data_IF_788642743880
#
_entry.id   IF_788642743880
#
_cell.length_a   1.000
_cell.length_b   1.000
_cell.length_c   1.000
_cell.angle_alpha   90.00
_cell.angle_beta   90.00
_cell.angle_gamma   90.00
#
_symmetry.space_group_name_H-M   'P 1'
#
loop_
_entity.id
_entity.type
_entity.pdbx_description
1 polymer ?
#
# COMPACT_ATOMS: atom_id res chain seq x y z
N UNK A 1 -6.55 19.59 3.48
CA UNK A 1 -5.84 19.34 3.52
C UNK A 1 -4.92 19.00 2.02
N UNK A 2 -3.81 19.55 2.19
CA UNK A 2 -3.16 18.78 0.72
C UNK A 2 -2.35 17.31 1.07
N UNK A 3 -3.25 16.13 0.25
CA UNK A 3 -2.61 15.23 0.58
C UNK A 3 -1.52 14.51 -0.56
N UNK A 4 -0.93 14.20 -0.65
CA UNK A 4 0.14 13.33 -1.85
C UNK A 4 -0.29 11.76 -1.45
N UNK A 5 -1.00 11.31 -2.99
CA UNK A 5 -1.09 9.44 -2.67
C UNK A 5 -0.14 9.16 -3.99
N UNK A 6 0.68 8.23 -3.73
CA UNK A 6 1.49 7.46 -4.61
C UNK A 6 0.36 6.76 -5.65
N UNK A 7 0.46 6.43 -6.64
CA UNK A 7 -0.04 5.92 -7.26
C UNK A 7 -1.43 6.63 -7.51
N UNK A 8 -2.92 6.33 -7.48
CA UNK A 8 -4.43 6.86 -7.48
C UNK A 8 -4.72 5.76 -8.16
N UNK A 9 -4.61 4.89 -9.11
CA UNK A 9 -5.30 4.67 -10.12
C UNK A 9 -6.03 3.31 -9.88
N UNK A 10 -5.50 2.76 -9.47
CA UNK A 10 -5.81 0.69 -9.07
C UNK A 10 -5.80 0.94 -8.01
N UNK A 11 -6.70 -0.09 -7.57
CA UNK A 11 -7.11 -0.79 -6.44
C UNK A 11 -7.17 0.08 -4.74
N UNK A 12 -5.71 -0.06 -4.36
CA UNK A 12 -6.15 0.53 -2.79
C UNK A 12 -5.54 2.03 -2.60
N UNK A 13 -4.72 2.33 -4.00
CA UNK A 13 -4.16 3.61 -4.31
C UNK A 13 -5.61 4.53 -4.77
N UNK A 14 -6.29 4.12 -5.42
CA UNK A 14 -7.21 4.71 -5.88
C UNK A 14 -8.37 5.06 -5.24
N UNK A 15 -8.93 3.70 -4.41
CA UNK A 15 -9.67 3.55 -3.33
C UNK A 15 -9.27 5.24 -2.43
N UNK A 16 -8.01 5.04 -1.40
CA UNK A 16 -7.64 6.48 -0.99
C UNK A 16 -8.14 7.35 -1.54
N UNK A 17 -7.17 7.75 -2.61
CA UNK A 17 -7.13 8.95 -3.85
C UNK A 17 -9.31 9.24 -3.73
N UNK A 18 -9.93 8.39 -3.64
CA UNK A 18 -10.99 8.37 -4.18
C UNK A 18 -12.08 9.04 -2.55
N UNK A 19 -11.44 7.83 -1.44
CA UNK A 19 -12.23 8.59 0.17
C UNK A 19 -11.79 9.75 -0.02
N UNK A 20 -10.33 10.43 0.21
CA UNK A 20 -9.88 11.90 0.45
C UNK A 20 -10.29 12.97 -0.19
N UNK A 21 -10.49 12.79 -1.76
CA UNK A 21 -10.90 13.73 -2.97
C UNK A 21 -12.16 14.50 -2.59
N UNK A 22 -13.30 13.43 -1.75
CA UNK A 22 -14.31 14.28 -1.39
C UNK A 22 -14.43 15.75 -0.34
N UNK A 23 -13.08 15.75 0.70
CA UNK A 23 -13.34 17.04 1.57
C UNK A 23 -11.25 17.35 1.41
N UNK A 24 -10.97 17.32 0.58
CA UNK A 24 -9.19 17.64 0.72
C UNK A 24 -8.97 17.59 -0.74
N UNK A 25 -7.74 18.66 -1.04
CA UNK A 25 -6.98 18.71 -2.12
C UNK A 25 -6.35 17.72 -2.06
N UNK A 26 -6.54 16.41 -3.28
CA UNK A 26 -5.76 15.08 -3.32
C UNK A 26 -4.59 15.22 -4.40
N UNK A 27 -3.77 15.41 -4.37
CA UNK A 27 -2.26 15.04 -5.59
C UNK A 27 -2.45 13.25 -5.74
N UNK A 28 -2.17 13.07 -7.01
CA UNK A 28 -1.69 11.55 -7.16
C UNK A 28 -0.70 11.72 -8.12
N UNK A 29 0.48 11.03 -7.66
CA UNK A 29 1.78 10.76 -8.15
C UNK A 29 1.89 9.42 -9.22
N UNK A 30 1.64 9.35 -10.09
CA UNK A 30 1.82 8.37 -11.04
C UNK A 30 2.56 8.84 -12.69
N UNK A 31 2.51 7.85 -13.64
CA UNK A 31 3.16 7.79 -14.76
C UNK A 31 1.96 8.07 -15.62
N UNK A 32 1.00 8.10 -15.96
CA UNK A 32 -0.33 8.61 -16.22
C UNK A 32 -1.00 7.37 -17.59
N UNK A 33 -0.48 6.34 -17.16
CA UNK A 33 -0.64 5.19 -18.01
C UNK A 33 -1.74 4.82 -17.77
N UNK A 34 -2.80 5.03 -17.16
CA UNK A 34 -4.20 4.79 -16.74
C UNK A 34 -4.69 5.73 -16.85
N UNK A 35 -6.81 5.95 -16.62
CA UNK A 35 -7.67 7.06 -16.57
C UNK A 35 -7.38 7.30 -14.97
N UNK A 36 -7.31 8.98 -14.71
CA UNK A 36 -7.11 9.52 -13.33
C UNK A 36 -8.89 9.39 -12.85
N UNK A 37 -8.96 9.77 -11.95
CA UNK A 37 -10.20 10.16 -11.08
C UNK A 37 -10.26 11.71 -11.11
N UNK A 38 -11.67 12.01 -11.73
CA UNK A 38 -12.00 13.22 -11.76
C UNK A 38 -11.61 14.66 -10.93
N UNK A 39 -11.83 14.33 -9.90
CA UNK A 39 -11.41 15.00 -8.59
C UNK A 39 -9.85 14.54 -8.18
N UNK A 40 -8.85 14.97 -8.79
CA UNK A 40 -7.88 14.90 -8.33
C UNK A 40 -6.76 15.62 -9.22
N UNK A 41 -5.66 16.18 -8.48
CA UNK A 41 -4.53 16.74 -9.52
C UNK A 41 -3.33 15.68 -9.70
N UNK A 42 -3.21 15.51 -10.90
CA UNK A 42 -1.88 14.28 -11.20
C UNK A 42 -0.23 15.38 -11.50
N UNK A 43 0.19 14.70 -10.81
CA UNK A 43 1.88 14.97 -11.12
C UNK A 43 2.02 13.66 -11.62
N UNK A 44 2.35 13.97 -12.94
CA UNK A 44 3.01 12.98 -13.58
C UNK A 44 4.37 13.10 -13.60
N UNK A 45 5.07 11.31 -13.43
CA UNK A 45 6.08 11.76 -12.85
C UNK A 45 6.21 9.96 -12.79
N UNK A 46 7.68 9.05 -12.96
CA UNK A 46 7.95 8.20 -13.23
C UNK A 46 8.94 8.13 -11.44
N UNK A 47 8.61 7.30 -10.04
CA UNK A 47 8.91 7.78 -8.68
C UNK A 47 10.30 7.13 -8.43
N UNK A 48 10.68 6.40 -9.46
CA UNK A 48 12.39 6.00 -9.65
C UNK A 48 12.89 7.45 -10.17
N UNK A 49 12.52 8.11 -11.03
CA UNK A 49 13.47 9.58 -11.01
C UNK A 49 12.82 10.95 -10.65
N UNK A 50 12.08 11.15 -9.82
CA UNK A 50 11.60 12.32 -9.35
C UNK A 50 12.36 13.67 -9.15
N UNK A 51 13.94 13.73 -8.89
CA UNK A 51 14.22 14.81 -9.12
C UNK A 51 13.63 15.94 -7.89
N UNK A 52 13.72 17.15 -8.74
CA UNK A 52 12.90 18.35 -7.89
C UNK A 52 11.38 18.29 -8.75
N UNK A 53 10.59 17.19 -8.66
CA UNK A 53 9.54 17.69 -9.13
C UNK A 53 8.27 17.95 -8.19
N UNK A 54 8.49 17.40 -6.77
CA UNK A 54 7.74 17.65 -5.64
C UNK A 54 8.20 19.09 -4.94
N UNK A 55 9.24 19.65 -5.65
CA UNK A 55 10.28 20.84 -4.54
C UNK A 55 9.08 21.95 -4.78
N UNK A 56 7.91 21.93 -6.24
CA UNK A 56 7.46 23.32 -6.15
C UNK A 56 5.41 22.93 -4.77
N UNK A 57 5.41 21.61 -4.46
CA UNK A 57 4.59 21.43 -3.57
C UNK A 57 4.82 21.36 -2.12
N UNK A 58 3.65 21.56 -1.47
CA UNK A 58 3.80 22.10 0.04
C UNK A 58 2.73 20.43 0.46
N UNK A 59 2.56 19.55 1.12
CA UNK A 59 1.59 18.70 1.28
C UNK A 59 1.54 18.09 2.73
N UNK A 60 0.24 18.09 3.32
CA UNK A 60 -0.03 18.00 4.85
C UNK A 60 0.50 16.77 5.24
N UNK A 61 -0.18 15.68 4.15
CA UNK A 61 0.04 14.45 4.27
C UNK A 61 0.44 13.54 3.28
N UNK A 62 1.86 12.59 3.08
CA UNK A 62 1.69 11.82 2.63
C UNK A 62 1.30 10.22 2.19
N UNK A 63 0.62 9.52 1.12
CA UNK A 63 0.26 8.50 1.47
C UNK A 63 1.17 7.51 0.51
N UNK A 64 2.10 6.75 1.25
CA UNK A 64 2.94 6.01 -0.12
C UNK A 64 2.69 4.45 -0.04
N UNK A 65 1.56 4.44 -0.94
CA UNK A 65 1.09 2.57 -1.53
C UNK A 65 1.68 2.46 -2.60
N UNK A 66 2.93 2.73 -3.09
CA UNK A 66 3.92 2.01 -4.35
C UNK A 66 4.92 1.82 -4.07
N UNK A 67 5.44 2.22 -2.66
CA UNK A 67 7.28 1.76 -2.66
C UNK A 67 7.14 0.11 -2.16
N UNK A 68 7.74 -0.53 -2.95
CA UNK A 68 8.44 -1.89 -2.73
C UNK A 68 9.56 -2.11 -1.78
N UNK A 69 10.62 -1.10 -1.80
CA UNK A 69 12.10 -1.25 -1.08
C UNK A 69 12.33 0.22 -0.59
N UNK A 70 13.22 -0.07 0.10
CA UNK A 70 14.16 1.61 1.12
C UNK A 70 14.42 2.32 -0.31
N UNK A 71 15.04 2.07 -1.53
CA UNK A 71 15.27 3.00 -2.40
C UNK A 71 13.88 3.36 -2.81
N UNK A 72 13.10 3.07 -3.14
CA UNK A 72 11.62 3.55 -3.89
C UNK A 72 11.31 5.01 -2.41
N UNK A 73 11.15 4.36 -1.44
CA UNK A 73 10.92 5.74 0.16
C UNK A 73 11.88 6.37 -0.20
N UNK A 74 13.15 6.38 0.03
CA UNK A 74 14.44 7.57 0.19
C UNK A 74 14.10 8.61 -1.19
N UNK A 75 13.74 7.79 -2.23
CA UNK A 75 13.83 8.99 -3.11
C UNK A 75 12.55 9.99 -3.13
N UNK A 76 11.78 9.33 -2.71
CA UNK A 76 9.75 9.93 -2.80
C UNK A 76 10.33 11.31 -1.60
N UNK A 77 10.77 10.32 -0.28
CA UNK A 77 11.10 11.34 0.87
C UNK A 77 12.16 12.40 0.41
N UNK A 78 13.53 12.34 -0.04
CA UNK A 78 14.32 12.85 -1.07
C UNK A 78 13.85 14.34 -1.71
N UNK A 79 12.16 13.97 -2.95
CA UNK A 79 11.54 14.78 -3.53
C UNK A 79 11.03 15.91 -2.74
N UNK A 80 11.00 15.50 -1.41
CA UNK A 80 9.94 16.26 -0.79
C UNK A 80 10.34 17.33 -0.15
N UNK A 81 9.52 18.88 0.18
CA UNK A 81 10.02 19.96 0.50
C UNK A 81 10.44 19.74 2.10
N UNK A 82 9.16 19.06 2.70
CA UNK A 82 8.67 19.22 4.25
C UNK A 82 7.70 17.93 3.88
N UNK A 83 7.72 16.75 5.10
CA UNK A 83 6.93 16.41 5.64
C UNK A 83 6.48 16.43 7.15
N UNK A 84 5.37 16.48 6.95
CA UNK A 84 4.22 16.62 8.41
C UNK A 84 3.91 15.41 8.65
N UNK A 85 3.00 14.97 7.84
CA UNK A 85 2.74 12.87 8.41
C UNK A 85 3.12 11.91 7.40
N UNK A 86 3.66 11.33 7.30
CA UNK A 86 3.79 10.28 5.85
C UNK A 86 3.23 8.71 6.63
N UNK A 87 2.18 8.45 5.77
CA UNK A 87 1.42 7.24 6.03
C UNK A 87 1.94 5.90 4.97
N UNK A 88 2.82 4.79 5.34
CA UNK A 88 3.35 4.25 4.65
C UNK A 88 2.49 2.52 4.75
N UNK A 89 2.13 2.50 3.17
CA UNK A 89 1.82 1.35 3.08
C UNK A 89 2.59 -0.01 3.27
N UNK A 90 3.34 -0.96 4.26
CA UNK A 90 3.67 -1.97 4.13
C UNK A 90 2.98 -3.30 3.76
N UNK A 91 2.97 -3.95 4.48
CA UNK A 91 2.64 -5.64 4.20
C UNK A 91 2.93 -6.29 5.16
N UNK A 92 1.97 -7.11 5.98
CA UNK A 92 1.86 -8.51 6.89
C UNK A 92 2.93 -9.55 6.10
N UNK A 93 3.64 -9.10 5.33
CA UNK A 93 4.41 -10.09 4.70
C UNK A 93 5.92 -9.91 5.23
N UNK A 94 6.09 -8.80 6.18
CA UNK A 94 7.36 -8.77 6.80
C UNK A 94 7.50 -9.81 7.97
N UNK A 95 6.40 -10.03 8.20
CA UNK A 95 6.58 -11.55 9.10
C UNK A 95 7.05 -13.04 9.10
N UNK A 96 7.78 -13.35 9.97
CA UNK A 96 7.84 -14.63 9.47
C UNK A 96 6.73 -15.81 10.34
N UNK A 97 6.92 -16.50 9.32
CA UNK A 97 5.86 -17.91 9.51
C UNK A 97 5.71 -18.55 10.09
N UNK A 98 6.74 -18.97 11.46
CA UNK A 98 6.98 -19.50 12.46
C UNK A 98 6.58 -18.82 13.83
N UNK A 99 6.14 -17.28 13.75
CA UNK A 99 5.55 -16.76 14.17
C UNK A 99 3.96 -16.83 15.09
N UNK A 100 3.63 -16.90 16.38
CA UNK A 100 2.38 -16.92 17.07
C UNK A 100 1.07 -16.17 16.32
N UNK A 101 0.38 -16.47 15.92
CA UNK A 101 -0.92 -15.90 15.27
C UNK A 101 -1.51 -15.74 16.49
N UNK A 102 -2.26 -14.46 16.40
CA UNK A 102 -2.38 -13.51 15.21
C UNK A 102 -1.01 -12.59 15.62
N UNK A 103 -0.35 -11.64 14.47
CA UNK A 103 0.83 -11.03 14.53
C UNK A 103 0.09 -9.82 15.36
N UNK A 104 1.17 -9.85 16.30
CA UNK A 104 1.02 -7.63 16.74
C UNK A 104 2.33 -7.12 16.88
N UNK A 105 1.82 -5.95 16.48
CA UNK A 105 3.25 -4.88 15.79
C UNK A 105 3.99 -5.01 16.45
N UNK A 106 4.18 -5.73 18.01
CA UNK A 106 5.60 -5.55 18.29
C UNK A 106 6.40 -6.37 17.66
N UNK A 107 6.08 -7.28 16.88
CA UNK A 107 6.92 -8.77 16.51
C UNK A 107 7.75 -8.24 15.46
N UNK A 108 9.25 -8.73 15.49
CA UNK A 108 10.34 -8.45 14.99
C UNK A 108 9.75 -9.12 13.77
N UNK A 109 9.83 -7.96 12.70
CA UNK A 109 9.97 -8.56 10.81
C UNK A 109 11.49 -9.50 10.48
N UNK A 110 10.85 -10.19 9.94
CA UNK A 110 12.36 -11.20 8.90
C UNK A 110 11.96 -11.95 7.89
N UNK A 111 12.63 -12.65 7.72
CA UNK A 111 12.80 -13.39 6.33
C UNK A 111 11.24 -14.40 6.25
N UNK A 112 10.57 -14.64 5.43
CA UNK A 112 8.96 -15.30 5.32
C UNK A 112 9.65 -16.23 4.13
N UNK A 113 9.32 -17.57 3.71
CA UNK A 113 9.45 -18.20 2.72
C UNK A 113 9.17 -18.05 1.74
N UNK A 114 7.77 -17.64 2.26
CA UNK A 114 6.66 -17.12 0.68
C UNK A 114 6.69 -15.69 0.29
N UNK A 115 7.36 -15.33 0.90
CA UNK A 115 7.18 -13.44 0.58
C UNK A 115 8.57 -13.04 -0.45
N UNK A 116 9.33 -14.23 0.61
CA UNK A 116 11.25 -14.18 0.33
C UNK A 116 11.21 -12.11 0.18
N UNK A 117 11.96 -12.06 -1.08
CA UNK A 117 12.73 -10.68 -1.00
C UNK A 117 11.32 -9.50 -1.12
N UNK A 118 10.24 -9.90 -0.96
CA UNK A 118 9.19 -8.97 -1.43
C UNK A 118 9.08 -8.13 0.40
N UNK A 119 8.94 -9.11 1.42
CA UNK A 119 8.64 -9.17 2.66
C UNK A 119 9.94 -8.22 3.61
N UNK A 120 11.50 -8.40 2.96
CA UNK A 120 12.66 -8.34 3.18
C UNK A 120 12.50 -6.43 3.06
N UNK A 121 12.31 -6.71 1.59
CA UNK A 121 12.01 -5.22 0.97
C UNK A 121 11.19 -4.14 1.49
N UNK A 122 10.08 -4.58 2.07
CA UNK A 122 9.08 -3.72 2.65
C UNK A 122 10.05 -3.19 4.29
N UNK A 123 10.37 -4.41 4.98
CA UNK A 123 11.10 -4.27 6.27
C UNK A 123 12.12 -2.83 6.17
N UNK A 124 12.41 -3.49 5.37
CA UNK A 124 13.74 -2.07 5.18
C UNK A 124 13.49 -1.55 4.62
N UNK A 125 12.25 -0.88 3.98
CA UNK A 125 11.67 0.34 3.82
C UNK A 125 11.32 0.74 4.94
N UNK A 126 10.16 0.16 6.04
CA UNK A 126 10.18 0.61 6.96
C UNK A 126 10.84 0.80 7.98
N UNK A 127 12.09 0.43 8.43
CA UNK A 127 13.45 0.53 9.02
C UNK A 127 13.58 2.18 8.34
N UNK A 128 13.98 2.53 7.46
CA UNK A 128 14.29 3.90 6.72
C UNK A 128 13.41 4.76 7.38
N UNK A 129 12.28 4.69 7.12
CA UNK A 129 11.32 5.51 7.41
C UNK A 129 10.82 6.06 9.07
N UNK A 130 11.34 5.08 9.95
CA UNK A 130 11.48 5.03 11.37
C UNK A 130 13.08 5.88 12.01
N UNK A 131 13.73 5.64 11.17
CA UNK A 131 15.42 5.88 11.26
C UNK A 131 15.25 7.71 10.68
N UNK A 132 14.43 8.26 9.62
CA UNK A 132 14.58 9.54 9.32
C UNK A 132 13.45 10.32 9.48
N UNK A 133 12.00 9.89 9.71
CA UNK A 133 10.82 10.49 9.51
C UNK A 133 10.34 10.10 11.19
N UNK A 134 10.43 11.18 11.71
CA UNK A 134 9.65 11.62 13.39
C UNK A 134 8.13 11.27 13.34
N UNK A 135 7.50 11.35 11.72
CA UNK A 135 5.80 11.30 12.02
C UNK A 135 5.54 10.34 11.09
N UNK A 136 6.29 9.09 10.83
CA UNK A 136 5.69 7.81 9.88
C UNK A 136 4.78 6.97 10.50
N UNK A 137 3.79 6.97 10.01
CA UNK A 137 2.95 6.16 10.47
C UNK A 137 2.80 4.50 9.55
N UNK A 138 3.29 3.26 9.48
CA UNK A 138 3.35 2.04 9.27
C UNK A 138 1.80 1.15 9.25
N UNK A 139 1.16 0.96 8.01
CA UNK A 139 0.32 0.33 7.61
C UNK A 139 0.85 -1.17 7.17
N UNK A 140 0.60 -2.16 8.36
CA UNK A 140 0.96 -3.65 7.59
C UNK A 140 -0.65 -4.47 7.05
N UNK A 141 -0.98 -4.17 5.89
CA UNK A 141 -1.95 -5.08 5.97
C UNK A 141 -2.24 -6.25 5.61
N UNK A 142 -3.14 -7.48 6.09
CA UNK A 142 -2.76 -8.76 5.55
C UNK A 142 -3.20 -8.71 3.81
N UNK A 143 -3.98 -9.75 3.75
CA UNK A 143 -4.83 -10.06 2.28
C UNK A 143 -5.74 -8.89 1.95
N UNK A 144 -5.35 -8.02 1.12
CA UNK A 144 -6.58 -7.12 0.52
C UNK A 144 -7.36 -7.84 -0.20
N UNK A 145 -8.77 -7.36 -0.63
CA UNK A 145 -9.86 -7.64 -1.35
C UNK A 145 -10.62 -6.46 -1.71
N UNK A 146 -11.49 -6.76 -2.75
CA UNK A 146 -12.61 -6.03 -3.22
C UNK A 146 -12.33 -5.35 -4.19
N UNK A 147 -13.54 -4.53 -4.86
CA UNK A 147 -13.45 -4.09 -6.08
C UNK A 147 -12.16 -3.51 -7.07
N UNK A 148 -11.97 -3.48 -7.76
CA UNK A 148 -10.72 -3.27 -8.55
C UNK A 148 -9.24 -3.92 -8.36
N UNK A 149 -9.43 -4.89 -7.75
CA UNK A 149 -8.26 -5.84 -7.08
C UNK A 149 -7.89 -6.40 -8.38
N UNK A 150 -6.13 -6.04 -9.03
CA UNK A 150 -5.75 -6.34 -9.78
C UNK A 150 -4.71 -7.63 -9.90
N UNK A 151 -5.22 -8.72 -8.70
CA UNK A 151 -5.07 -9.88 -8.79
C UNK A 151 -5.96 -10.46 -8.40
N UNK A 152 -6.13 -11.58 -9.42
CA UNK A 152 -7.19 -12.51 -9.83
C UNK A 152 -7.08 -13.98 -8.34
N UNK A 153 -7.71 -12.96 -7.35
CA UNK A 153 -7.71 -13.97 -6.03
C UNK A 153 -9.02 -14.04 -5.55
N UNK A 154 -9.35 -13.54 -4.98
CA UNK A 154 -11.15 -14.22 -4.32
C UNK A 154 -11.57 -13.65 -6.04
N UNK A 155 -12.14 -13.30 -6.43
CA UNK A 155 -12.44 -13.46 -7.91
C UNK A 155 -12.89 -14.88 -8.46
N UNK A 156 -11.24 -15.18 -8.40
CA UNK A 156 -11.52 -16.99 -8.91
C UNK A 156 -12.42 -17.73 -8.45
N UNK A 157 -12.48 -17.65 -6.86
CA UNK A 157 -13.50 -18.37 -6.21
C UNK A 157 -14.88 -18.36 -6.58
N UNK A 158 -15.51 -16.97 -6.47
CA UNK A 158 -16.57 -16.38 -7.21
C UNK A 158 -16.75 -16.42 -8.54
N UNK A 159 -15.71 -16.39 -9.39
CA UNK A 159 -16.06 -17.39 -11.10
C UNK A 159 -16.19 -18.67 -10.70
N UNK A 160 -15.26 -19.51 -9.89
CA UNK A 160 -15.72 -20.83 -10.02
C UNK A 160 -17.14 -21.03 -9.44
N UNK A 161 -17.62 -20.46 -8.38
CA UNK A 161 -18.97 -21.14 -8.07
C UNK A 161 -20.03 -20.36 -9.40
N UNK A 162 -20.14 -19.05 -9.97
CA UNK A 162 -20.63 -19.15 -10.83
C UNK A 162 -20.73 -19.49 -12.25
N UNK A 163 -19.52 -20.22 -12.67
CA UNK A 163 -19.71 -21.16 -13.47
C UNK A 163 -19.57 -22.50 -13.44
N UNK A 164 -20.22 -23.28 -12.09
CA UNK A 164 -20.04 -24.28 -11.54
C UNK A 164 -18.34 -24.95 -11.80
N UNK A 165 -17.73 -24.57 -11.96
CA UNK A 165 -15.99 -25.08 -11.87
C UNK A 165 -15.77 -25.35 -10.47
N UNK A 166 -15.16 -26.29 -10.32
CA UNK A 166 -14.15 -27.05 -9.20
C UNK A 166 -12.99 -26.58 -9.47
N UNK A 167 -12.56 -26.46 -8.10
CA UNK A 167 -10.62 -25.72 -7.79
C UNK A 167 -10.41 -27.03 -6.48
N UNK A 168 -9.28 -26.56 -6.70
CA UNK A 168 -8.51 -27.36 -5.61
C UNK A 168 -8.23 -26.59 -4.63
N UNK A 169 -8.56 -26.74 -2.96
CA UNK A 169 -8.03 -26.44 -1.61
C UNK A 169 -6.70 -26.89 -1.58
N UNK A 170 -5.95 -26.01 -1.23
CA UNK A 170 -4.47 -26.18 -0.94
C UNK A 170 -4.81 -27.33 0.48
N UNK A 171 -3.94 -28.17 0.57
CA UNK A 171 -3.83 -29.48 1.96
C UNK A 171 -4.91 -29.80 2.33
N UNK A 172 -5.25 -29.78 3.89
CA UNK A 172 -6.63 -30.11 4.46
C UNK A 172 -7.62 -29.42 4.32
N UNK A 173 -7.83 -28.06 4.09
CA UNK A 173 -8.44 -26.90 3.47
C UNK A 173 -8.79 -26.75 4.83
N UNK A 174 -8.24 -26.45 6.20
CA UNK A 174 -8.02 -25.76 7.35
C UNK A 174 -7.28 -24.68 7.39
N UNK A 175 -6.32 -24.32 6.48
CA UNK A 175 -5.34 -23.02 6.40
C UNK A 175 -6.77 -21.94 7.29
N UNK A 176 -6.27 -20.83 7.89
CA UNK A 176 -6.89 -19.56 8.52
C UNK A 176 -6.38 -18.84 7.57
N UNK A 177 -6.68 -17.78 6.78
CA UNK A 177 -6.60 -16.31 6.19
C UNK A 177 -6.83 -15.25 6.45
N UNK A 178 -6.47 -14.40 6.99
CA UNK A 178 -7.11 -12.88 7.02
C UNK A 178 -7.34 -12.16 5.85
N UNK A 179 -8.77 -12.46 5.88
CA UNK A 179 -8.78 -11.05 4.51
C UNK A 179 -9.03 -9.80 4.92
N UNK A 180 -8.88 -9.14 4.82
CA UNK A 180 -9.20 -7.57 4.46
C UNK A 180 -9.58 -6.17 3.45
N UNK A 181 -10.97 -6.01 3.65
CA UNK A 181 -11.54 -5.45 2.30
C UNK A 181 -11.20 -3.59 2.43
N UNK A 182 -10.94 -3.23 1.38
CA UNK A 182 -9.93 -2.56 1.07
C UNK A 182 -10.57 -1.01 1.30
N UNK A 183 -12.11 -0.93 1.87
CA UNK A 183 -12.86 -0.28 2.23
C UNK A 183 -13.05 -0.16 4.27
N UNK A 184 -12.19 -2.01 4.79
CA UNK A 184 -12.97 -1.59 5.76
C UNK A 184 -11.90 -0.77 6.47
N UNK A 185 -13.22 0.41 7.43
CA UNK A 185 -12.53 1.25 8.51
C UNK A 185 -11.19 1.28 8.96
N UNK A 186 -10.03 1.99 8.01
CA UNK A 186 -9.30 2.46 8.36
C UNK A 186 -8.97 3.23 8.56
N UNK A 187 -9.93 4.26 8.48
CA UNK A 187 -10.44 5.65 9.17
C UNK A 187 -11.05 6.35 9.78
N UNK A 188 -11.66 4.97 11.23
CA UNK A 188 -12.13 4.87 11.73
C UNK A 188 -11.07 5.24 13.55
N UNK A 189 -10.32 5.56 13.29
CA UNK A 189 -9.45 5.96 14.73
C UNK A 189 -8.95 6.89 14.86
#
# INVERSE_FOLDING_TARGET
MNILVTGGTTFVSKAIAEYFSKDNNVYVLNRNTKKQLNNVTLIENDRSNLGDKLKGYSFDVVIDVTSYNKNDVENLVNALNNINEYIFISSSAIYPENLPQPFKEEYSGGYNSTWKDYGINKLEAEKYLKDNIKQAYIIRPPYLYGPYNNIYREAFIFDCAMNDRTFYIPSDGEMKLQFFYKFSNWFYY
#
